data_IF_726148855268
#
_entry.id   IF_726148855268
#
_cell.length_a   1.000
_cell.length_b   1.000
_cell.length_c   1.000
_cell.angle_alpha   90.00
_cell.angle_beta   90.00
_cell.angle_gamma   90.00
#
_symmetry.space_group_name_H-M   'P 1'
#
loop_
_entity.id
_entity.type
_entity.pdbx_description
1 polymer ?
#
# COMPACT_ATOMS: atom_id res chain seq x y z
N UNK A 1 15.01 -20.03 24.59
CA UNK A 1 13.88 -19.05 24.74
C UNK A 1 14.40 -17.77 24.69
N UNK A 2 15.37 -16.90 24.29
CA UNK A 2 15.84 -16.39 24.27
C UNK A 2 16.07 -16.16 22.53
N UNK A 3 16.45 -17.03 21.64
CA UNK A 3 16.60 -17.02 20.09
C UNK A 3 15.70 -16.81 19.67
N UNK A 4 14.11 -17.74 20.44
CA UNK A 4 13.09 -17.50 19.76
C UNK A 4 12.49 -16.20 19.68
N UNK A 5 12.96 -15.58 20.93
CA UNK A 5 11.84 -14.06 20.99
C UNK A 5 12.91 -13.06 19.84
N UNK A 6 14.26 -13.01 19.98
CA UNK A 6 15.26 -12.28 19.11
C UNK A 6 14.53 -12.46 17.72
N UNK A 7 14.72 -13.85 17.29
CA UNK A 7 14.14 -14.29 15.73
C UNK A 7 12.73 -13.63 15.51
N UNK A 8 11.81 -13.20 16.33
CA UNK A 8 10.30 -13.04 16.18
C UNK A 8 10.40 -11.34 15.98
N UNK A 9 11.55 -11.13 16.82
CA UNK A 9 11.53 -9.65 16.66
C UNK A 9 11.97 -8.70 15.29
N UNK A 10 13.53 -10.25 14.83
CA UNK A 10 13.75 -9.42 13.15
C UNK A 10 13.00 -9.95 12.52
N UNK A 11 11.78 -10.65 12.43
CA UNK A 11 11.11 -10.90 11.07
C UNK A 11 9.98 -10.41 11.90
N UNK A 12 9.08 -9.35 12.79
CA UNK A 12 8.38 -8.24 12.64
C UNK A 12 9.29 -6.94 12.05
N UNK A 13 10.61 -6.58 12.47
CA UNK A 13 11.47 -5.63 11.66
C UNK A 13 11.38 -5.97 9.87
N UNK A 14 11.74 -6.75 9.79
CA UNK A 14 11.40 -7.39 7.88
C UNK A 14 10.20 -7.17 7.69
N UNK A 15 9.26 -6.85 8.46
CA UNK A 15 7.39 -6.39 7.75
C UNK A 15 7.50 -4.84 7.72
N UNK A 16 7.91 -4.49 8.62
CA UNK A 16 8.16 -3.29 8.64
C UNK A 16 9.26 -2.47 7.88
N UNK A 17 10.19 -2.94 7.25
CA UNK A 17 10.87 -2.56 6.59
C UNK A 17 10.54 -2.77 5.08
N UNK A 18 9.78 -4.11 4.62
CA UNK A 18 9.02 -4.37 3.77
C UNK A 18 7.95 -3.25 2.93
N UNK A 19 7.18 -3.05 4.70
CA UNK A 19 6.12 -1.71 4.09
C UNK A 19 6.56 -0.04 3.85
N UNK A 20 7.73 -0.05 4.37
CA UNK A 20 8.24 1.00 4.14
C UNK A 20 8.77 1.12 2.75
N UNK A 21 9.35 0.00 2.33
CA UNK A 21 9.93 0.25 1.20
C UNK A 21 8.86 0.35 0.12
N UNK A 22 8.05 -0.29 0.33
CA UNK A 22 7.02 -0.60 -0.44
C UNK A 22 6.05 0.73 -0.78
N UNK A 23 6.00 1.73 0.15
CA UNK A 23 5.78 3.32 -0.08
C UNK A 23 6.73 4.45 -0.10
N UNK A 24 8.09 3.70 -0.08
CA UNK A 24 9.30 5.14 -0.28
C UNK A 24 10.07 4.36 -1.57
N UNK A 25 9.83 3.34 -1.80
CA UNK A 25 10.74 2.80 -2.88
C UNK A 25 10.87 3.84 -4.53
N UNK A 26 9.57 4.16 -4.61
CA UNK A 26 9.39 4.90 -5.70
C UNK A 26 10.42 6.17 -5.69
N UNK A 27 10.53 6.72 -4.43
CA UNK A 27 11.13 8.11 -4.30
C UNK A 27 12.38 7.39 -4.40
N UNK A 28 13.20 6.49 -3.72
CA UNK A 28 14.80 6.55 -3.71
C UNK A 28 14.67 6.18 -5.39
N UNK A 29 13.73 6.15 -6.23
CA UNK A 29 14.08 5.51 -7.61
C UNK A 29 14.04 6.57 -8.66
N UNK A 30 13.37 7.82 -8.11
CA UNK A 30 13.11 9.16 -8.83
C UNK A 30 14.14 9.88 -8.32
N UNK A 31 14.07 10.25 -6.97
CA UNK A 31 15.01 11.26 -5.92
C UNK A 31 16.69 11.05 -6.20
N UNK A 32 16.37 9.93 -5.04
CA UNK A 32 17.52 9.43 -4.10
C UNK A 32 18.75 9.08 -5.12
N UNK A 33 18.54 7.64 -5.72
CA UNK A 33 19.26 6.42 -6.30
C UNK A 33 18.46 6.64 -7.53
N UNK A 34 18.77 7.65 -8.69
CA UNK A 34 18.30 7.49 -10.00
C UNK A 34 18.90 6.43 -10.99
N UNK A 35 20.29 6.62 -10.54
CA UNK A 35 21.08 5.53 -11.21
C UNK A 35 20.88 4.02 -10.84
N UNK A 36 20.54 3.59 -9.85
CA UNK A 36 19.79 2.30 -9.43
C UNK A 36 18.54 2.31 -9.74
N UNK A 37 17.55 2.93 -10.49
CA UNK A 37 16.72 2.42 -10.62
C UNK A 37 15.99 1.14 -11.13
N UNK A 38 16.70 0.54 -12.01
CA UNK A 38 16.58 -0.28 -12.33
C UNK A 38 16.98 -1.76 -11.18
N UNK A 39 17.94 -1.87 -10.62
CA UNK A 39 17.73 -2.80 -9.35
C UNK A 39 17.04 -2.49 -7.68
N UNK A 40 16.67 -1.32 -7.78
CA UNK A 40 15.72 -1.12 -6.62
C UNK A 40 14.56 -1.60 -7.09
N UNK A 41 13.68 -2.12 -8.28
CA UNK A 41 12.60 -2.32 -8.44
C UNK A 41 12.61 -4.25 -7.63
N UNK A 42 13.61 -4.38 -7.52
CA UNK A 42 13.87 -5.77 -6.53
C UNK A 42 14.01 -5.68 -5.54
N UNK A 43 14.48 -4.51 -4.99
CA UNK A 43 14.72 -4.08 -2.99
C UNK A 43 13.86 -5.05 -2.09
N UNK A 44 12.59 -5.44 -2.53
CA UNK A 44 12.13 -5.92 -1.55
C UNK A 44 12.18 -7.67 -1.67
N UNK A 45 12.73 -7.80 -2.50
CA UNK A 45 12.27 -9.44 -3.26
C UNK A 45 13.15 -10.18 -1.82
N UNK A 46 14.46 -9.53 -1.36
CA UNK A 46 15.60 -10.53 -0.71
C UNK A 46 14.59 -10.50 0.66
N UNK A 47 13.80 -9.16 1.14
CA UNK A 47 13.55 -9.40 2.47
C UNK A 47 11.50 -10.38 2.52
N UNK A 48 11.34 -10.49 1.36
CA UNK A 48 10.08 -11.07 1.01
C UNK A 48 10.48 -12.71 1.10
N UNK A 49 11.73 -13.28 -0.23
CA UNK A 49 12.20 -14.35 0.11
C UNK A 49 13.02 -14.44 1.44
N UNK A 50 13.68 -13.82 2.76
CA UNK A 50 13.84 -14.35 3.91
C UNK A 50 12.60 -14.76 4.75
N UNK A 51 11.65 -13.79 5.15
CA UNK A 51 10.53 -13.97 5.65
C UNK A 51 9.87 -15.40 5.45
N UNK A 52 9.66 -15.62 3.97
CA UNK A 52 9.25 -16.61 3.84
C UNK A 52 10.08 -18.12 4.06
N UNK A 53 11.14 -18.27 3.69
CA UNK A 53 12.06 -18.77 4.05
C UNK A 53 11.99 -19.11 5.87
N UNK A 54 11.63 -18.05 6.55
CA UNK A 54 12.22 -18.31 7.87
C UNK A 54 10.48 -18.69 8.55
N UNK A 55 9.98 -18.16 8.06
CA UNK A 55 8.19 -19.02 8.60
C UNK A 55 8.08 -20.56 7.94
N UNK A 56 8.37 -20.75 6.64
CA UNK A 56 8.52 -22.03 6.43
C UNK A 56 9.18 -23.08 6.98
N UNK A 57 10.14 -22.65 7.39
CA UNK A 57 11.47 -23.60 8.27
C UNK A 57 11.29 -24.12 9.62
N UNK A 58 10.27 -22.66 9.98
CA UNK A 58 9.78 -22.62 11.58
C UNK A 58 8.42 -23.93 11.25
N UNK A 59 7.85 -24.14 10.17
CA UNK A 59 6.49 -24.43 9.77
C UNK A 59 5.32 -23.95 10.30
N UNK A 60 5.73 -22.40 10.46
CA UNK A 60 4.45 -21.48 10.75
C UNK A 60 3.42 -21.34 9.85
N UNK A 61 4.04 -21.18 8.50
CA UNK A 61 2.50 -21.15 7.89
C UNK A 61 2.03 -21.97 7.31
N UNK A 62 0.86 -21.56 7.12
CA UNK A 62 -0.04 -23.30 7.41
C UNK A 62 -0.95 -23.00 5.56
N UNK A 63 -0.19 -24.35 4.81
CA UNK A 63 -0.87 -24.18 3.44
C UNK A 63 -2.82 -23.43 3.68
N UNK A 64 -3.07 -22.72 2.72
CA UNK A 64 -4.08 -22.78 2.21
C UNK A 64 -4.58 -22.49 1.00
N UNK A 65 -5.90 -22.70 0.35
CA UNK A 65 -6.29 -23.33 -0.94
C UNK A 65 -6.49 -21.66 -1.26
N UNK A 66 -6.28 -20.37 -1.20
CA UNK A 66 -6.04 -19.58 -1.65
C UNK A 66 -4.59 -18.83 -2.18
N UNK A 67 -3.69 -19.37 -1.00
CA UNK A 67 -1.98 -19.38 -1.27
C UNK A 67 -1.93 -20.45 -2.32
N UNK A 68 -2.28 -21.61 -2.60
CA UNK A 68 -1.65 -22.70 -3.40
C UNK A 68 -2.33 -22.28 -5.18
N UNK A 69 -3.94 -21.65 -4.99
CA UNK A 69 -4.10 -21.48 -6.18
C UNK A 69 -3.45 -20.74 -6.62
N UNK A 70 -2.99 -19.33 -6.10
CA UNK A 70 -1.71 -18.15 -6.66
C UNK A 70 -0.40 -18.95 -7.32
N UNK A 71 -0.12 -19.70 -6.54
CA UNK A 71 1.21 -20.40 -6.47
C UNK A 71 1.09 -21.63 -8.08
N UNK A 72 -0.06 -21.94 -7.85
CA UNK A 72 -0.61 -22.64 -9.21
C UNK A 72 -0.76 -21.77 -10.01
N UNK A 73 -1.59 -20.62 -10.40
CA UNK A 73 -1.40 -19.67 -11.11
C UNK A 73 -0.44 -19.05 -12.08
N UNK A 74 0.25 -18.78 -11.02
CA UNK A 74 1.73 -17.62 -11.10
C UNK A 74 2.69 -18.97 -11.68
N UNK A 75 2.33 -20.37 -11.45
CA UNK A 75 3.44 -21.52 -12.07
C UNK A 75 2.93 -21.42 -13.49
N UNK A 76 1.64 -21.64 -13.68
CA UNK A 76 1.07 -22.08 -15.11
C UNK A 76 1.25 -20.53 -15.70
N UNK A 77 0.98 -19.64 -15.41
CA UNK A 77 1.43 -18.40 -16.38
C UNK A 77 3.06 -18.23 -16.84
N UNK A 78 3.70 -18.75 -15.97
CA UNK A 78 4.97 -19.19 -16.27
C UNK A 78 5.08 -19.73 -18.24
N UNK A 79 4.54 -21.78 -17.47
CA UNK A 79 4.50 -21.80 -18.60
C UNK A 79 3.92 -21.74 -19.53
N UNK A 80 2.85 -21.15 -19.60
CA UNK A 80 2.13 -20.60 -20.88
C UNK A 80 2.80 -19.36 -21.30
N UNK A 81 3.57 -18.57 -20.79
CA UNK A 81 4.10 -17.02 -21.16
C UNK A 81 5.70 -17.90 -22.00
N UNK A 82 6.01 -18.50 -21.70
CA UNK A 82 6.97 -19.49 -22.36
C UNK A 82 6.92 -20.16 -23.23
N UNK A 83 5.29 -20.76 -23.48
CA UNK A 83 4.89 -21.96 -24.05
C UNK A 83 4.57 -21.53 -25.56
N UNK A 84 3.35 -20.06 -24.59
CA UNK A 84 2.25 -19.68 -25.78
C UNK A 84 2.51 -18.26 -25.98
N UNK A 85 3.52 -17.34 -24.98
CA UNK A 85 3.53 -15.82 -25.21
C UNK A 85 5.17 -15.93 -25.59
N UNK A 86 6.03 -15.08 -24.56
CA UNK A 86 6.98 -14.21 -25.32
C UNK A 86 8.20 -15.16 -25.46
N UNK A 87 8.02 -16.44 -24.55
CA UNK A 87 8.99 -17.25 -24.54
C UNK A 87 10.79 -16.94 -23.64
N UNK A 88 10.28 -15.96 -22.63
CA UNK A 88 11.47 -15.56 -22.28
C UNK A 88 11.77 -15.60 -20.30
N UNK A 89 12.26 -16.06 -20.11
CA UNK A 89 12.36 -16.69 -18.23
C UNK A 89 12.49 -15.63 -17.47
N UNK A 90 13.10 -14.83 -18.06
CA UNK A 90 13.52 -13.70 -16.83
C UNK A 90 11.89 -12.73 -16.90
N UNK A 91 11.36 -12.64 -17.90
CA UNK A 91 10.10 -12.00 -18.04
C UNK A 91 9.06 -12.25 -17.48
N UNK A 92 9.35 -13.52 -17.64
CA UNK A 92 7.90 -14.92 -17.42
C UNK A 92 7.93 -14.84 -15.72
N UNK A 93 9.25 -15.37 -14.80
CA UNK A 93 9.34 -15.06 -13.74
C UNK A 93 9.25 -13.82 -12.73
N UNK A 94 9.81 -12.57 -13.63
CA UNK A 94 9.34 -11.08 -13.09
C UNK A 94 7.97 -11.03 -13.12
N UNK A 95 7.20 -11.80 -13.90
CA UNK A 95 5.78 -11.26 -14.08
C UNK A 95 4.78 -12.25 -12.91
N UNK A 96 5.36 -13.51 -13.12
CA UNK A 96 4.91 -14.39 -11.76
C UNK A 96 5.09 -14.05 -10.43
N UNK A 97 6.38 -13.17 -10.08
CA UNK A 97 6.64 -12.84 -9.21
C UNK A 97 5.63 -12.52 -8.17
N UNK A 98 4.83 -11.56 -8.03
CA UNK A 98 3.28 -11.05 -7.22
C UNK A 98 3.16 -12.29 -7.11
N UNK A 99 2.40 -13.38 -7.56
CA UNK A 99 1.85 -14.59 -7.67
C UNK A 99 2.84 -15.81 -6.58
N UNK A 100 3.84 -15.75 -7.16
CA UNK A 100 5.22 -16.70 -6.32
C UNK A 100 5.57 -16.54 -5.09
N UNK A 101 5.73 -15.01 -4.79
CA UNK A 101 6.47 -14.35 -3.89
C UNK A 101 5.48 -13.48 -3.06
N UNK A 102 4.93 -12.04 -3.27
CA UNK A 102 4.20 -11.59 -2.81
C UNK A 102 3.10 -12.04 -1.79
N UNK A 103 2.36 -12.69 -2.88
CA UNK A 103 0.96 -13.25 -2.39
C UNK A 103 1.33 -14.11 -1.41
N UNK A 104 2.34 -15.60 -1.06
CA UNK A 104 2.72 -16.21 0.03
C UNK A 104 2.69 -15.31 1.28
N UNK A 105 3.68 -14.37 1.03
CA UNK A 105 3.94 -13.18 1.82
C UNK A 105 2.79 -12.79 2.79
N UNK A 106 1.89 -12.19 1.98
CA UNK A 106 0.62 -11.96 2.74
C UNK A 106 0.23 -12.90 3.80
N UNK A 107 0.14 -14.10 3.65
CA UNK A 107 -0.28 -14.71 4.59
C UNK A 107 0.75 -14.98 5.63
N UNK A 108 2.14 -14.87 5.34
CA UNK A 108 2.95 -15.06 6.43
C UNK A 108 3.52 -14.06 7.37
N UNK A 109 2.83 -12.26 6.51
CA UNK A 109 2.95 -11.67 7.57
C UNK A 109 1.51 -11.89 7.97
N UNK A 110 0.60 -12.42 8.14
CA UNK A 110 -0.46 -12.74 9.12
C UNK A 110 -0.30 -13.37 10.22
N UNK A 111 0.75 -14.30 10.06
CA UNK A 111 1.22 -14.93 11.55
C UNK A 111 2.15 -14.78 12.19
N UNK A 112 3.11 -13.43 11.62
CA UNK A 112 3.93 -12.78 12.01
C UNK A 112 3.31 -11.25 12.88
N UNK A 113 2.59 -10.88 12.55
CA UNK A 113 2.06 -9.72 13.24
C UNK A 113 0.78 -9.56 13.95
N UNK A 114 0.52 -9.26 15.33
CA UNK A 114 -0.79 -8.92 15.65
C UNK A 114 -1.35 -7.81 16.18
N UNK A 115 -2.40 -7.83 16.26
CA UNK A 115 -3.72 -6.40 16.59
C UNK A 115 -2.97 -5.64 16.82
N UNK A 116 -1.92 -5.17 17.67
CA UNK A 116 -1.09 -4.23 18.22
C UNK A 116 0.08 -3.72 17.47
N UNK A 117 0.74 -5.03 16.46
CA UNK A 117 1.37 -4.19 15.53
C UNK A 117 1.00 -3.81 14.64
N UNK A 118 -0.51 -4.16 14.16
CA UNK A 118 -1.20 -3.38 13.14
C UNK A 118 -1.97 -2.34 13.38
N UNK A 119 -2.04 -2.06 14.50
CA UNK A 119 -2.66 -1.02 15.13
C UNK A 119 -1.35 0.48 15.00
N UNK A 120 -0.24 0.32 15.63
CA UNK A 120 0.75 0.61 14.96
C UNK A 120 0.71 0.96 13.23
N UNK A 121 0.78 0.00 12.81
CA UNK A 121 0.96 0.33 11.44
C UNK A 121 0.00 1.02 10.78
N UNK A 122 -1.29 1.12 11.19
CA UNK A 122 -2.50 2.27 11.26
C UNK A 122 -1.57 3.77 11.53
N UNK A 123 -1.45 3.30 12.49
CA UNK A 123 -0.69 5.19 12.87
C UNK A 123 0.17 5.54 12.39
N UNK A 124 1.30 4.96 11.84
CA UNK A 124 2.38 5.26 10.61
C UNK A 124 1.49 5.85 9.16
N UNK A 125 0.79 4.86 9.02
CA UNK A 125 0.11 5.06 7.95
C UNK A 125 -0.32 6.46 8.11
N UNK A 126 -1.61 7.02 8.91
CA UNK A 126 -1.85 7.85 8.98
C UNK A 126 -0.85 9.25 9.11
N UNK A 127 0.18 9.33 9.56
CA UNK A 127 1.31 10.36 9.22
C UNK A 127 1.70 10.23 8.07
N UNK A 128 1.80 9.07 7.19
CA UNK A 128 2.34 9.10 6.01
C UNK A 128 1.21 9.53 4.93
N UNK A 129 0.07 9.81 5.09
CA UNK A 129 -1.11 10.21 4.25
C UNK A 129 -1.21 11.51 4.50
N UNK A 130 -0.73 12.73 5.95
CA UNK A 130 -0.49 13.67 6.09
C UNK A 130 0.53 13.72 5.24
N UNK A 131 1.81 13.47 5.09
CA UNK A 131 3.11 13.93 4.04
C UNK A 131 2.82 13.66 2.65
N UNK A 132 1.78 12.43 2.36
CA UNK A 132 1.55 12.05 1.11
C UNK A 132 0.89 12.93 0.44
N UNK A 133 -0.50 13.78 1.06
CA UNK A 133 -1.28 14.49 0.75
C UNK A 133 -0.33 15.68 0.61
N UNK A 134 0.60 16.33 1.20
CA UNK A 134 1.39 18.06 1.05
C UNK A 134 2.14 17.46 -0.16
N UNK A 135 2.78 16.34 -0.34
CA UNK A 135 3.42 15.98 -1.54
C UNK A 135 2.56 16.06 -2.74
N UNK A 136 1.65 15.37 -3.07
CA UNK A 136 0.73 15.07 -4.21
C UNK A 136 0.34 16.49 -4.38
N UNK A 137 0.02 17.31 -3.00
CA UNK A 137 -0.62 18.73 -3.60
C UNK A 137 0.28 19.36 -4.09
N UNK A 138 1.64 19.57 -3.89
CA UNK A 138 3.06 20.33 -4.48
C UNK A 138 2.95 19.47 -6.02
N UNK A 139 2.62 18.43 -6.29
CA UNK A 139 3.05 17.79 -7.43
C UNK A 139 1.93 17.88 -8.40
N UNK A 140 0.65 18.34 -7.90
CA UNK A 140 -0.44 18.90 -8.91
C UNK A 140 -0.56 20.11 -9.49
N UNK A 141 0.16 20.71 -8.94
CA UNK A 141 0.40 22.26 -9.09
C UNK A 141 1.83 22.32 -9.57
N UNK A 142 2.62 21.72 -9.86
CA UNK A 142 4.12 21.98 -9.90
C UNK A 142 4.25 21.26 -11.33
N UNK A 143 4.63 21.96 -12.41
CA UNK A 143 5.10 21.04 -14.18
C UNK A 143 5.83 19.83 -13.43
N UNK A 144 5.67 19.08 -15.12
CA UNK A 144 5.83 17.99 -14.92
C UNK A 144 7.57 17.56 -14.81
N UNK A 145 8.18 18.62 -15.32
CA UNK A 145 9.88 18.61 -15.03
C UNK A 145 10.68 19.29 -13.75
N UNK A 146 9.22 19.90 -12.52
CA UNK A 146 9.77 19.89 -11.44
C UNK A 146 10.58 18.79 -10.46
N UNK A 147 11.52 19.29 -10.07
CA UNK A 147 12.03 18.18 -8.88
C UNK A 147 11.07 17.13 -8.26
N UNK A 148 9.81 17.54 -7.39
CA UNK A 148 8.74 16.32 -6.92
C UNK A 148 7.88 15.71 -8.24
N UNK A 149 8.20 16.34 -9.21
CA UNK A 149 7.08 15.49 -10.47
C UNK A 149 8.42 14.09 -11.31
N UNK A 150 9.62 14.35 -11.17
CA UNK A 150 10.48 13.45 -12.17
C UNK A 150 10.05 12.02 -11.93
N UNK A 151 9.74 11.17 -13.33
CA UNK A 151 9.96 10.25 -13.19
C UNK A 151 10.76 8.82 -13.33
N UNK A 152 11.01 7.85 -12.77
CA UNK A 152 12.02 6.77 -12.29
C UNK A 152 12.89 7.23 -13.20
N UNK A 153 14.50 6.86 -12.57
CA UNK A 153 15.43 7.18 -13.00
C UNK A 153 15.91 8.96 -13.14
N UNK A 154 14.75 9.32 -12.72
CA UNK A 154 15.33 11.29 -12.29
C UNK A 154 14.53 11.90 -14.27
N UNK A 155 14.06 11.38 -14.68
CA UNK A 155 13.01 11.42 -16.14
C UNK A 155 12.14 12.83 -15.72
N UNK A 156 12.67 14.45 -16.89
CA UNK A 156 12.57 15.22 -16.63
C UNK A 156 10.54 15.21 -17.21
N UNK A 157 10.81 14.47 -17.96
CA UNK A 157 9.27 13.87 -18.75
C UNK A 157 8.14 13.82 -17.50
N UNK A 158 8.66 13.59 -16.28
CA UNK A 158 7.50 13.09 -15.01
C UNK A 158 7.43 11.63 -14.78
N UNK A 159 6.61 11.78 -13.88
CA UNK A 159 5.92 10.40 -13.31
C UNK A 159 4.15 10.42 -13.78
N UNK A 160 3.85 11.45 -14.14
CA UNK A 160 2.66 12.27 -14.15
C UNK A 160 2.06 11.75 -15.12
N UNK A 161 0.64 10.77 -14.76
CA UNK A 161 -0.09 10.75 -15.94
C UNK A 161 -0.78 11.79 -16.31
N UNK A 162 -1.62 11.53 -18.03
CA UNK A 162 -2.33 12.94 -18.20
C UNK A 162 -3.85 12.58 -17.34
N UNK A 163 -3.88 13.84 -16.86
CA UNK A 163 -5.44 14.23 -16.09
C UNK A 163 -6.47 14.32 -16.32
N UNK A 164 -6.95 15.48 -15.61
CA UNK A 164 -8.23 16.73 -16.06
C UNK A 164 -7.71 17.80 -16.11
N UNK A 165 -8.23 18.71 -17.38
CA UNK A 165 -8.11 20.31 -17.11
C UNK A 165 -6.83 20.82 -17.45
N UNK A 166 -5.84 20.03 -18.11
CA UNK A 166 -4.33 20.04 -18.64
C UNK A 166 -3.43 20.09 -16.70
N UNK A 167 -4.05 19.21 -16.05
CA UNK A 167 -3.58 18.94 -14.69
C UNK A 167 -2.87 17.71 -15.03
N UNK A 168 -1.85 16.87 -14.37
CA UNK A 168 -0.90 15.70 -14.22
C UNK A 168 -1.41 15.01 -13.20
N UNK A 169 -1.57 13.66 -13.16
CA UNK A 169 -2.21 13.15 -11.57
C UNK A 169 -0.65 12.66 -11.19
N UNK A 170 -0.76 13.21 -9.90
CA UNK A 170 0.50 12.92 -8.66
C UNK A 170 0.45 11.54 -8.63
N UNK A 171 2.11 11.15 -8.46
CA UNK A 171 2.32 9.62 -8.31
C UNK A 171 2.93 9.47 -6.66
N UNK A 172 2.83 10.60 -5.62
CA UNK A 172 3.41 10.87 -4.49
C UNK A 172 4.78 10.23 -4.59
N UNK A 173 5.05 9.27 -3.72
CA UNK A 173 6.26 8.40 -3.19
C UNK A 173 6.38 7.39 -4.20
N UNK A 174 5.42 7.15 -4.96
CA UNK A 174 5.51 5.77 -6.20
C UNK A 174 5.87 6.08 -7.43
N UNK A 175 6.44 4.96 -7.67
CA UNK A 175 7.00 5.17 -9.31
C UNK A 175 6.22 5.17 -10.28
N UNK A 176 4.46 4.83 -9.84
CA UNK A 176 3.29 5.87 -11.06
C UNK A 176 2.03 6.34 -10.32
N UNK A 177 1.30 6.50 -11.09
CA UNK A 177 0.01 7.00 -9.99
C UNK A 177 -0.99 6.20 -9.47
N UNK A 178 -0.59 5.09 -9.78
CA UNK A 178 -1.46 3.68 -9.39
C UNK A 178 -0.98 3.49 -7.81
N UNK A 179 -0.30 3.89 -7.76
CA UNK A 179 0.46 3.82 -6.16
C UNK A 179 -0.31 4.69 -5.22
N UNK A 180 -0.56 5.76 -5.39
CA UNK A 180 -1.55 6.75 -4.83
C UNK A 180 -3.17 6.07 -4.77
N UNK A 181 -3.31 5.87 -6.04
CA UNK A 181 -5.15 5.34 -5.49
C UNK A 181 -4.66 4.37 -4.57
N UNK A 182 -4.31 3.06 -4.81
CA UNK A 182 -3.99 2.18 -3.74
C UNK A 182 -3.50 2.22 -2.07
N UNK A 183 -2.88 3.10 -2.12
CA UNK A 183 -2.21 4.06 -0.93
C UNK A 183 -3.48 4.09 -0.09
N UNK A 184 -4.44 5.61 -0.68
CA UNK A 184 -4.82 5.70 -0.11
C UNK A 184 -6.75 5.09 0.29
N UNK A 185 -6.71 4.06 -0.74
CA UNK A 185 -7.92 3.32 -0.69
C UNK A 185 -6.66 2.22 0.61
N UNK A 186 -5.63 1.81 1.15
CA UNK A 186 -5.71 1.39 2.00
C UNK A 186 -5.43 1.99 3.27
N UNK A 187 -5.30 3.35 3.48
CA UNK A 187 -5.09 3.82 4.40
C UNK A 187 -6.78 4.37 4.86
N UNK A 188 -7.85 4.45 3.87
CA UNK A 188 -9.00 4.88 4.49
C UNK A 188 -9.79 3.49 5.32
N UNK A 189 -8.67 2.20 5.07
CA UNK A 189 -9.24 0.82 5.83
C UNK A 189 -9.27 1.62 7.35
N UNK A 190 -7.86 2.15 7.44
CA UNK A 190 -7.34 2.36 9.03
C UNK A 190 -8.00 3.67 9.54
N UNK A 191 -8.19 5.04 8.92
CA UNK A 191 -9.06 5.73 9.03
C UNK A 191 -9.99 5.53 9.76
N UNK A 192 -10.85 5.14 9.13
CA UNK A 192 -12.03 4.40 9.43
C UNK A 192 -12.47 3.59 10.42
N UNK A 193 -11.31 2.18 10.25
CA UNK A 193 -11.02 1.86 11.86
C UNK A 193 -10.96 2.56 13.14
N UNK A 194 -9.76 3.38 13.00
CA UNK A 194 -9.41 4.36 14.16
C UNK A 194 -10.88 5.00 14.79
N UNK A 195 -11.42 6.06 13.62
CA UNK A 195 -13.24 6.41 14.04
C UNK A 195 -14.02 5.15 14.90
N UNK A 196 -14.46 3.83 14.16
CA UNK A 196 -14.75 3.13 14.87
C UNK A 196 -14.26 2.86 16.81
N UNK A 197 -12.81 3.03 16.47
CA UNK A 197 -12.28 2.64 17.51
C UNK A 197 -11.75 3.40 18.17
N UNK A 198 -12.16 4.75 19.24
CA UNK A 198 -11.54 6.03 19.43
C UNK A 198 -10.51 5.59 20.71
N UNK A 199 -9.93 5.90 20.74
CA UNK A 199 -8.63 6.21 22.00
C UNK A 199 -7.70 5.49 21.65
N UNK A 200 -7.38 4.87 20.21
CA UNK A 200 -6.26 4.05 19.78
C UNK A 200 -5.31 5.24 19.67
N UNK A 201 -5.41 6.30 18.45
CA UNK A 201 -5.03 7.49 17.87
C UNK A 201 -5.68 8.88 18.87
N UNK A 202 -4.55 9.58 18.84
CA UNK A 202 -5.13 11.11 18.86
C UNK A 202 -6.03 11.87 18.02
N UNK A 203 -7.33 12.18 18.88
CA UNK A 203 -8.22 12.67 17.71
C UNK A 203 -7.85 13.72 16.89
N UNK A 204 -6.93 14.97 16.73
CA UNK A 204 -5.76 15.54 16.03
C UNK A 204 -5.67 15.22 14.46
N UNK A 205 -4.93 13.91 15.13
CA UNK A 205 -4.47 13.26 13.79
C UNK A 205 -5.43 12.94 13.03
N UNK A 206 -6.40 12.01 13.59
CA UNK A 206 -7.13 11.45 12.88
C UNK A 206 -8.39 12.47 11.88
N UNK A 207 -8.95 13.63 12.48
CA UNK A 207 -9.10 14.83 11.79
C UNK A 207 -8.52 14.76 10.61
N UNK A 208 -7.33 15.49 10.69
CA UNK A 208 -6.22 15.93 9.59
C UNK A 208 -5.73 14.27 9.06
N UNK A 209 -5.90 12.72 9.63
CA UNK A 209 -5.48 12.48 8.08
C UNK A 209 -7.25 12.28 7.43
N UNK A 210 -8.11 12.37 8.13
CA UNK A 210 -9.69 12.43 7.50
C UNK A 210 -9.59 13.55 6.18
N UNK A 211 -9.15 14.77 6.66
CA UNK A 211 -9.22 15.37 5.53
C UNK A 211 -8.06 15.51 4.50
N UNK A 212 -7.04 15.27 4.71
CA UNK A 212 -5.79 14.72 3.94
C UNK A 212 -6.35 13.40 3.04
N UNK A 213 -7.25 12.45 3.32
CA UNK A 213 -7.42 11.54 2.59
C UNK A 213 -9.02 12.29 1.38
N UNK A 214 -9.70 12.77 1.88
CA UNK A 214 -10.46 13.87 1.47
C UNK A 214 -10.25 14.79 0.36
N UNK A 215 -9.21 16.06 0.74
CA UNK A 215 -8.14 16.36 0.18
C UNK A 215 -7.63 15.47 -1.45
N UNK A 216 -6.97 14.58 -0.83
CA UNK A 216 -6.44 13.70 -2.13
C UNK A 216 -7.57 12.76 -3.17
N UNK A 217 -8.66 12.77 -3.05
CA UNK A 217 -9.52 12.34 -3.86
C UNK A 217 -9.64 12.95 -5.08
N UNK A 218 -9.74 14.55 -5.10
CA UNK A 218 -9.86 15.44 -6.29
C UNK A 218 -8.12 15.85 -6.71
N UNK A 219 -7.55 15.46 -5.99
CA UNK A 219 -6.04 15.83 -5.97
C UNK A 219 -5.16 14.59 -7.33
N UNK A 220 -5.94 13.42 -6.62
CA UNK A 220 -5.26 12.40 -7.24
C UNK A 220 -6.17 12.28 -8.99
N UNK A 221 -7.10 12.77 -8.91
CA UNK A 221 -8.13 12.99 -10.66
C UNK A 221 -8.76 11.23 -10.66
N UNK A 222 -8.65 10.32 -9.69
CA UNK A 222 -8.95 9.20 -10.13
C UNK A 222 -9.88 8.55 -9.43
N UNK A 223 -10.79 8.43 -10.12
CA UNK A 223 -12.10 7.62 -10.20
C UNK A 223 -12.18 6.20 -9.57
N UNK A 224 -11.06 5.85 -9.60
CA UNK A 224 -10.71 4.59 -8.51
C UNK A 224 -10.51 4.70 -7.14
N UNK A 225 -9.80 5.94 -6.78
CA UNK A 225 -9.83 5.64 -5.68
C UNK A 225 -10.89 6.52 -4.81
N UNK A 226 -11.50 7.62 -5.41
CA UNK A 226 -13.48 7.57 -4.64
C UNK A 226 -13.90 6.66 -4.73
N UNK A 227 -13.47 5.37 -5.99
CA UNK A 227 -14.34 4.02 -5.56
C UNK A 227 -13.69 3.14 -4.43
N UNK A 228 -12.62 3.01 -4.12
CA UNK A 228 -12.26 2.09 -3.39
C UNK A 228 -12.59 2.93 -1.74
N UNK A 229 -12.41 3.51 -1.59
CA UNK A 229 -13.00 4.89 -0.62
C UNK A 229 -14.84 4.90 0.10
N UNK A 230 -15.07 4.57 -1.54
CA UNK A 230 -16.97 4.36 -0.71
C UNK A 230 -17.22 2.87 -0.88
N UNK A 231 -16.36 2.07 -0.99
CA UNK A 231 -16.21 0.57 -0.91
C UNK A 231 -16.15 0.51 0.86
N UNK A 232 -14.92 1.11 1.58
CA UNK A 232 -14.51 1.05 2.20
C UNK A 232 -15.66 1.89 3.40
N UNK A 233 -16.15 2.94 3.20
CA UNK A 233 -17.36 3.38 3.95
C UNK A 233 -18.26 2.39 3.74
N UNK A 234 -18.73 1.77 2.71
CA UNK A 234 -19.95 0.69 2.39
C UNK A 234 -19.66 0.05 3.67
N UNK A 235 -18.77 -0.84 3.38
CA UNK A 235 -18.52 -2.04 4.65
C UNK A 235 -18.11 -1.87 6.26
N UNK A 236 -17.98 -0.10 6.23
CA UNK A 236 -17.53 0.23 7.61
C UNK A 236 -19.05 0.78 8.08
N UNK A 237 -19.93 1.23 7.09
CA UNK A 237 -21.54 1.19 7.58
C UNK A 237 -22.54 0.17 7.37
N UNK A 238 -22.47 -1.41 6.90
CA UNK A 238 -22.71 -2.20 7.28
C UNK A 238 -22.19 -2.88 8.62
N UNK A 239 -20.65 -2.79 8.63
CA UNK A 239 -20.24 -3.51 10.45
C UNK A 239 -20.76 -2.97 11.22
N UNK A 240 -21.25 -1.70 11.65
CA UNK A 240 -21.89 -1.18 12.28
C UNK A 240 -23.35 -0.87 12.80
N UNK A 241 -24.00 -1.38 10.91
CA UNK A 241 -25.38 -1.69 11.40
C UNK A 241 -26.19 -2.71 11.81
N UNK A 242 -25.05 -3.81 11.80
CA UNK A 242 -24.83 -4.89 12.72
C UNK A 242 -24.18 -4.90 14.12
N UNK A 243 -24.06 -3.65 14.48
CA UNK A 243 -23.96 -3.45 15.68
C UNK A 243 -24.58 -2.19 16.44
N UNK A 244 -25.68 -2.54 17.48
CA UNK A 244 -26.41 -1.18 17.81
C UNK A 244 -25.91 -0.04 18.28
N UNK A 245 -24.84 -0.17 19.16
CA UNK A 245 -24.12 0.68 19.80
C UNK A 245 -23.20 2.07 19.02
N UNK A 246 -23.32 1.73 17.77
CA UNK A 246 -21.82 2.09 16.67
C UNK A 246 -23.24 3.66 16.16
N UNK A 247 -24.43 3.25 15.84
CA UNK A 247 -25.63 3.48 14.95
C UNK A 247 -25.55 5.23 15.32
N UNK A 248 -25.43 5.64 16.34
CA UNK A 248 -25.46 7.32 16.74
C UNK A 248 -23.80 7.88 15.97
N UNK A 249 -23.13 7.42 16.24
CA UNK A 249 -22.02 7.46 15.76
C UNK A 249 -21.41 7.62 13.87
N UNK A 250 -22.40 6.72 13.47
CA UNK A 250 -22.49 6.91 12.19
C UNK A 250 -23.28 8.12 11.11
N UNK A 251 -24.13 8.41 11.96
CA UNK A 251 -25.09 9.47 11.36
C UNK A 251 -24.26 10.83 11.67
N UNK A 252 -23.30 11.14 12.75
CA UNK A 252 -22.27 12.08 12.77
C UNK A 252 -21.23 12.14 11.92
N UNK A 253 -20.73 10.64 11.01
CA UNK A 253 -19.72 10.86 10.43
C UNK A 253 -19.84 10.68 8.95
N UNK A 254 -20.97 10.30 8.42
CA UNK A 254 -22.05 11.03 7.72
C UNK A 254 -22.53 12.09 7.39
N UNK A 255 -22.91 13.07 8.32
CA UNK A 255 -23.25 14.27 8.41
C UNK A 255 -21.82 14.97 8.06
N UNK A 256 -20.70 14.92 8.36
CA UNK A 256 -19.73 15.23 8.23
C UNK A 256 -18.83 15.10 7.29
N UNK A 257 -19.26 13.89 6.37
CA UNK A 257 -18.81 13.80 5.31
C UNK A 257 -19.68 14.36 3.90
N UNK A 258 -20.87 14.84 3.96
CA UNK A 258 -21.91 14.98 3.06
C UNK A 258 -21.62 16.77 3.38
N UNK A 259 -21.32 17.67 4.30
CA UNK A 259 -20.72 18.96 4.84
C UNK A 259 -19.63 19.06 3.99
N UNK A 260 -18.58 18.85 3.89
CA UNK A 260 -17.37 18.66 3.33
C UNK A 260 -17.51 18.50 1.85
#
# INVERSE_FOLDING_TARGET
MLEIKEDNKLLKNLVWAYLLLLIFEGALRKWLLPGLASPLLLVRDPIALWVLFSVWNKNILRPNAYMNAMLLLGTAGIITSMIFGHGSLPVSLYGARPYLLHFPLIFAFGTLINRRDVEQMGKVILYVTLFMTVLIGFQFYSPQSAWVNRGVGGDISGAGFSGALGYFRPSGTFSFTNGITLFYGFASCFIFYFWLNPGIVGRKLLILSTVALLAAIPLSISRGLFFYVAVTMLFTVFTVSRNPRFLGKILIAIFAAIIV
#
